data_IF_928761131500
#
_entry.id   IF_928761131500
#
_cell.length_a   1.000
_cell.length_b   1.000
_cell.length_c   1.000
_cell.angle_alpha   90.00
_cell.angle_beta   90.00
_cell.angle_gamma   90.00
#
_symmetry.space_group_name_H-M   'P 1'
#
loop_
_entity.id
_entity.type
_entity.pdbx_description
1 polymer ?
#
# COMPACT_ATOMS: atom_id res chain seq x y z
N UNK A 1 -23.74 60.38 41.64
CA UNK A 1 -23.53 58.82 41.73
C UNK A 1 -24.56 58.33 40.36
N UNK A 2 -24.78 57.97 39.49
CA UNK A 2 -25.01 57.85 38.15
C UNK A 2 -26.55 58.02 37.95
N UNK A 3 -27.31 58.47 37.38
CA UNK A 3 -28.41 58.29 36.76
C UNK A 3 -28.83 57.29 35.36
N UNK A 4 -27.44 57.12 34.96
CA UNK A 4 -26.95 56.51 33.90
C UNK A 4 -26.69 54.89 34.28
N UNK A 5 -26.27 54.81 35.47
CA UNK A 5 -26.22 53.55 36.23
C UNK A 5 -28.01 52.90 36.66
N UNK A 6 -29.05 53.36 36.66
CA UNK A 6 -30.33 53.09 36.86
C UNK A 6 -30.86 53.03 35.73
N UNK A 7 -30.54 53.14 34.42
CA UNK A 7 -30.93 53.00 33.06
C UNK A 7 -30.45 51.61 32.74
N UNK A 8 -29.40 51.38 33.41
CA UNK A 8 -28.86 49.91 32.99
C UNK A 8 -29.69 48.64 33.08
N UNK A 9 -30.30 49.34 34.71
CA UNK A 9 -30.68 47.56 35.75
C UNK A 9 -32.06 47.47 35.10
N UNK A 10 -32.85 48.16 34.61
CA UNK A 10 -33.94 47.95 34.00
C UNK A 10 -34.32 47.53 32.86
N UNK A 11 -33.54 46.59 31.90
CA UNK A 11 -33.27 46.61 30.69
C UNK A 11 -32.72 44.76 30.64
N UNK A 12 -33.06 44.05 32.30
CA UNK A 12 -32.90 42.51 31.85
C UNK A 12 -34.09 41.84 31.48
N UNK A 13 -34.34 41.63 30.23
CA UNK A 13 -35.03 40.82 29.80
C UNK A 13 -35.02 39.26 29.88
N UNK A 14 -36.29 38.76 30.70
CA UNK A 14 -35.58 37.44 31.29
C UNK A 14 -35.10 36.39 30.54
N UNK A 15 -34.36 35.36 30.98
CA UNK A 15 -33.72 34.55 30.20
C UNK A 15 -34.90 33.77 28.97
N UNK A 16 -34.77 34.27 27.87
CA UNK A 16 -36.12 33.47 26.81
C UNK A 16 -35.53 31.90 26.74
N UNK A 17 -36.78 31.36 27.29
CA UNK A 17 -37.25 29.50 27.05
C UNK A 17 -36.50 29.52 24.99
N UNK A 18 -35.86 30.09 24.33
CA UNK A 18 -35.50 29.87 23.19
C UNK A 18 -33.98 28.88 23.27
N UNK A 19 -33.13 28.71 24.20
CA UNK A 19 -32.05 27.76 24.00
C UNK A 19 -32.87 26.54 23.65
N UNK A 20 -34.20 26.15 23.34
CA UNK A 20 -34.71 24.61 23.34
C UNK A 20 -35.88 24.79 22.15
N UNK A 21 -35.56 25.08 21.14
CA UNK A 21 -35.84 24.23 19.98
C UNK A 21 -35.45 24.96 18.34
N UNK A 22 -34.64 24.13 18.24
CA UNK A 22 -34.60 24.46 16.49
C UNK A 22 -33.61 23.13 15.83
N UNK A 23 -33.44 22.02 16.26
CA UNK A 23 -33.34 21.11 15.67
C UNK A 23 -33.87 21.56 13.95
N UNK A 24 -33.28 21.90 13.53
CA UNK A 24 -33.54 22.28 11.96
C UNK A 24 -33.46 20.94 11.15
N UNK A 25 -34.97 20.52 10.96
CA UNK A 25 -35.79 19.63 10.27
C UNK A 25 -34.60 19.44 8.77
N UNK A 26 -33.48 18.16 8.48
CA UNK A 26 -33.10 18.16 7.39
C UNK A 26 -34.00 18.86 6.24
N UNK A 27 -33.71 19.22 5.28
CA UNK A 27 -34.11 20.20 3.84
C UNK A 27 -34.27 18.92 2.97
N UNK A 28 -35.14 18.42 2.44
CA UNK A 28 -35.36 17.18 1.31
C UNK A 28 -34.68 17.43 0.28
N UNK A 29 -33.76 16.89 -0.30
CA UNK A 29 -33.08 17.05 -1.85
C UNK A 29 -33.66 17.38 -2.38
N UNK A 30 -33.57 18.11 -3.78
CA UNK A 30 -34.45 18.79 -4.69
C UNK A 30 -34.04 17.57 -5.51
N UNK A 31 -34.94 17.12 -6.72
CA UNK A 31 -35.00 15.63 -7.55
C UNK A 31 -33.94 16.37 -8.66
N UNK A 32 -33.77 18.07 -9.03
CA UNK A 32 -32.71 18.05 -9.68
C UNK A 32 -31.03 17.95 -9.13
N UNK A 33 -30.68 18.42 -7.88
CA UNK A 33 -30.09 18.22 -6.92
C UNK A 33 -29.71 16.29 -6.97
N UNK A 34 -30.19 16.01 -7.03
CA UNK A 34 -30.47 14.23 -7.39
C UNK A 34 -29.94 13.98 -8.89
N UNK A 35 -30.84 14.37 -9.63
CA UNK A 35 -30.58 14.27 -11.13
C UNK A 35 -28.90 14.56 -11.53
N UNK A 36 -28.28 15.92 -11.26
CA UNK A 36 -27.30 16.05 -11.28
C UNK A 36 -26.07 15.39 -11.19
N UNK A 37 -26.41 14.88 -9.87
CA UNK A 37 -25.55 13.98 -8.86
C UNK A 37 -25.21 12.77 -9.71
N UNK A 38 -25.93 11.92 -9.88
CA UNK A 38 -26.06 11.26 -10.48
C UNK A 38 -25.84 11.16 -12.26
N UNK A 39 -25.93 12.15 -12.58
CA UNK A 39 -25.63 12.28 -14.25
C UNK A 39 -24.14 12.32 -14.45
N UNK A 40 -23.50 13.35 -13.12
CA UNK A 40 -22.14 13.44 -12.65
C UNK A 40 -21.49 12.04 -12.99
N UNK A 41 -21.88 10.99 -11.73
CA UNK A 41 -21.36 9.82 -11.38
C UNK A 41 -21.67 8.99 -12.74
N UNK A 42 -22.07 8.44 -13.34
CA UNK A 42 -22.77 7.80 -14.41
C UNK A 42 -21.39 8.13 -15.90
N UNK A 43 -21.27 10.01 -16.12
CA UNK A 43 -20.24 10.28 -17.02
C UNK A 43 -18.75 9.78 -16.76
N UNK A 44 -18.75 10.02 -15.14
CA UNK A 44 -17.11 9.42 -14.86
C UNK A 44 -17.05 8.32 -14.66
N UNK A 45 -18.03 7.47 -14.27
CA UNK A 45 -17.71 5.71 -14.90
C UNK A 45 -17.61 5.36 -16.22
N UNK A 46 -18.18 6.06 -17.11
CA UNK A 46 -18.62 5.54 -18.36
C UNK A 46 -16.94 6.39 -19.22
N UNK A 47 -16.69 7.34 -18.52
CA UNK A 47 -14.86 7.89 -18.77
C UNK A 47 -14.29 6.65 -18.30
N UNK A 48 -14.24 6.17 -17.07
CA UNK A 48 -13.47 5.19 -16.61
C UNK A 48 -13.63 3.94 -17.16
N UNK A 49 -14.95 3.50 -17.82
CA UNK A 49 -15.01 1.95 -18.14
C UNK A 49 -14.33 2.26 -19.74
N UNK A 50 -14.63 3.61 -20.20
CA UNK A 50 -13.75 3.49 -21.53
C UNK A 50 -12.47 3.36 -21.40
N UNK A 51 -12.04 4.28 -20.65
CA UNK A 51 -10.08 4.79 -20.21
C UNK A 51 -9.90 3.40 -20.53
N UNK A 52 -10.49 1.91 -19.32
CA UNK A 52 -10.15 0.65 -18.89
C UNK A 52 -10.18 -0.25 -20.28
N UNK A 53 -11.11 -0.19 -20.95
CA UNK A 53 -11.47 -1.09 -22.28
C UNK A 53 -10.40 -0.83 -23.48
N UNK A 54 -10.41 1.08 -23.77
CA UNK A 54 -9.66 0.99 -24.80
C UNK A 54 -8.00 0.92 -24.75
N UNK A 55 -7.51 0.34 -23.37
CA UNK A 55 -5.83 -0.12 -22.91
C UNK A 55 -5.24 1.28 -23.67
N UNK A 56 -4.93 2.23 -23.77
CA UNK A 56 -4.75 3.44 -23.73
C UNK A 56 -3.98 4.11 -22.98
N UNK A 57 -2.88 4.71 -22.76
CA UNK A 57 -2.37 5.53 -22.40
C UNK A 57 -2.53 7.38 -22.08
N UNK A 58 -3.46 7.31 -23.27
CA UNK A 58 -3.21 8.77 -23.64
C UNK A 58 -4.40 9.53 -22.81
N UNK A 59 -5.55 8.87 -22.12
CA UNK A 59 -6.35 9.13 -21.47
C UNK A 59 -6.12 9.45 -19.42
N UNK A 60 -4.66 9.87 -19.17
CA UNK A 60 -4.11 9.76 -18.56
C UNK A 60 -4.95 10.87 -17.65
N UNK A 61 -5.34 10.90 -16.17
CA UNK A 61 -5.07 10.30 -15.16
C UNK A 61 -6.53 8.90 -15.62
N UNK A 62 -7.02 8.85 -16.29
CA UNK A 62 -8.30 7.88 -16.64
C UNK A 62 -7.78 6.57 -17.49
N UNK A 63 -6.31 6.42 -17.83
CA UNK A 63 -6.34 5.76 -18.71
C UNK A 63 -6.15 4.20 -17.90
N UNK A 64 -5.27 3.18 -18.44
CA UNK A 64 -5.11 1.77 -17.92
C UNK A 64 -3.65 1.77 -16.64
N UNK A 65 -3.67 2.78 -16.33
CA UNK A 65 -2.09 3.04 -15.87
C UNK A 65 -1.12 2.30 -16.45
N UNK A 66 -0.95 1.68 -17.35
CA UNK A 66 0.02 1.46 -17.82
C UNK A 66 1.04 2.14 -18.26
N UNK A 67 1.45 2.63 -18.34
CA UNK A 67 2.53 4.00 -17.86
C UNK A 67 3.42 3.57 -17.01
N UNK A 68 3.56 3.32 -16.55
CA UNK A 68 4.21 2.56 -14.94
C UNK A 68 4.76 0.66 -15.09
N UNK A 69 3.86 0.36 -16.38
CA UNK A 69 4.39 -0.61 -16.71
C UNK A 69 5.53 -0.38 -17.82
N UNK A 70 6.62 -1.02 -16.88
CA UNK A 70 7.98 -1.15 -18.25
C UNK A 70 7.73 -2.41 -18.91
N UNK A 71 7.65 -2.12 -20.94
CA UNK A 71 7.78 -2.99 -21.51
C UNK A 71 8.53 -4.15 -21.48
N UNK A 72 8.46 -5.20 -21.26
CA UNK A 72 9.13 -6.62 -21.21
C UNK A 72 9.10 -7.35 -22.13
N UNK A 73 10.59 -7.83 -22.58
CA UNK A 73 10.60 -8.56 -23.20
C UNK A 73 9.83 -9.92 -23.18
N UNK A 74 9.34 -10.43 -24.88
CA UNK A 74 7.97 -11.13 -24.00
C UNK A 74 8.82 -12.44 -24.49
N UNK A 75 9.82 -13.03 -24.86
CA UNK A 75 11.07 -14.19 -25.29
C UNK A 75 12.10 -14.01 -23.65
N UNK A 76 11.74 -12.67 -23.17
CA UNK A 76 12.78 -12.75 -21.95
C UNK A 76 12.60 -13.41 -20.59
N UNK A 77 13.35 -12.88 -19.54
CA UNK A 77 13.20 -13.31 -17.83
C UNK A 77 12.40 -12.72 -17.30
N UNK A 78 11.43 -13.58 -16.25
CA UNK A 78 11.12 -12.49 -15.12
C UNK A 78 11.66 -12.94 -14.09
N UNK A 79 12.47 -11.92 -13.35
CA UNK A 79 13.01 -11.90 -11.95
C UNK A 79 11.94 -11.86 -11.00
N UNK A 80 11.63 -12.23 -10.02
CA UNK A 80 11.09 -12.71 -8.49
C UNK A 80 12.20 -12.54 -7.49
N UNK A 81 12.52 -11.60 -6.91
CA UNK A 81 13.48 -11.36 -5.63
C UNK A 81 12.89 -12.15 -4.47
N UNK A 82 13.33 -13.02 -3.92
CA UNK A 82 12.95 -13.78 -2.90
C UNK A 82 14.08 -14.01 -1.32
N UNK A 83 13.18 -14.38 -0.10
CA UNK A 83 14.43 -14.23 1.03
C UNK A 83 13.91 -15.23 1.71
N UNK A 84 14.75 -16.18 2.19
CA UNK A 84 14.91 -17.25 2.75
C UNK A 84 15.63 -17.67 4.01
N UNK A 85 15.51 -18.09 5.11
CA UNK A 85 16.27 -18.21 6.04
C UNK A 85 16.60 -19.58 6.42
N UNK A 86 17.46 -19.99 6.93
CA UNK A 86 17.92 -21.07 7.36
C UNK A 86 17.71 -21.38 8.76
N UNK A 87 16.84 -22.20 9.29
CA UNK A 87 16.42 -22.19 10.98
C UNK A 87 17.10 -23.73 11.30
N UNK A 88 17.67 -23.81 12.96
CA UNK A 88 18.12 -24.64 13.39
C UNK A 88 17.13 -25.98 13.29
N UNK A 89 18.16 -27.27 12.75
CA UNK A 89 17.07 -28.27 12.43
C UNK A 89 16.53 -28.33 10.90
N UNK A 90 16.10 -27.43 10.46
CA UNK A 90 15.82 -27.61 8.90
C UNK A 90 16.64 -27.96 8.03
N UNK A 91 16.03 -28.73 7.01
CA UNK A 91 17.39 -29.52 6.15
C UNK A 91 17.86 -28.44 5.05
N UNK A 92 16.58 -27.73 4.63
CA UNK A 92 16.21 -26.79 3.28
C UNK A 92 16.05 -25.18 4.09
N UNK A 93 16.60 -24.14 3.68
CA UNK A 93 15.88 -23.26 3.98
C UNK A 93 14.52 -22.75 3.54
N UNK A 94 13.38 -22.28 4.62
CA UNK A 94 12.87 -21.72 4.39
C UNK A 94 12.37 -20.32 4.02
N UNK A 95 11.25 -20.64 2.95
CA UNK A 95 10.99 -18.95 1.99
C UNK A 95 10.33 -18.37 3.25
N UNK A 96 10.76 -16.76 3.18
CA UNK A 96 10.08 -15.78 4.36
C UNK A 96 9.27 -15.01 2.94
N UNK A 97 7.99 -14.79 3.41
CA UNK A 97 7.33 -13.30 2.98
C UNK A 97 8.17 -11.92 2.92
N UNK A 98 8.27 -11.72 1.85
CA UNK A 98 8.44 -9.89 2.42
C UNK A 98 7.35 -8.95 2.35
N UNK A 99 7.09 -8.72 3.84
CA UNK A 99 5.84 -7.79 4.42
C UNK A 99 6.38 -7.40 5.82
N UNK A 100 5.18 -6.21 6.09
CA UNK A 100 6.18 -6.16 7.49
C UNK A 100 5.31 -6.72 8.24
N UNK A 101 4.67 -7.68 8.64
CA UNK A 101 4.67 -8.72 9.51
C UNK A 101 5.76 -9.82 9.55
N UNK A 102 6.17 -10.17 8.49
CA UNK A 102 7.46 -11.41 8.64
C UNK A 102 8.50 -10.46 8.94
N UNK A 103 9.24 -10.24 7.92
CA UNK A 103 10.55 -9.46 7.48
C UNK A 103 10.41 -7.44 8.23
N UNK A 104 9.33 -7.48 8.10
CA UNK A 104 9.81 -6.00 8.59
C UNK A 104 9.58 -4.77 7.29
N UNK A 105 9.57 -5.47 6.36
CA UNK A 105 9.99 -4.45 4.49
C UNK A 105 9.10 -5.23 3.96
N UNK A 106 8.87 -4.25 2.99
CA UNK A 106 7.90 -4.75 1.82
C UNK A 106 9.34 -5.06 0.48
N UNK A 107 8.43 -5.92 -0.72
CA UNK A 107 10.18 -6.05 -1.46
C UNK A 107 10.07 -5.44 -2.11
N UNK A 108 9.30 -4.18 -2.61
CA UNK A 108 10.12 -3.06 -3.35
C UNK A 108 11.22 -2.11 -2.82
N UNK A 109 10.87 -1.87 -1.36
CA UNK A 109 11.81 -1.19 -0.83
C UNK A 109 13.70 -2.27 -0.82
N UNK A 110 13.24 -3.65 -0.54
CA UNK A 110 15.09 -4.52 -1.09
C UNK A 110 15.47 -4.04 -2.70
N UNK A 111 13.88 -4.49 -3.41
CA UNK A 111 14.88 -4.61 -5.04
C UNK A 111 15.26 -2.97 -5.11
N UNK A 112 14.58 -1.89 -4.49
CA UNK A 112 15.25 -0.69 -4.77
C UNK A 112 16.82 -0.71 -4.66
N UNK A 113 16.89 -1.43 -3.54
CA UNK A 113 18.67 -1.17 -3.00
C UNK A 113 19.13 -2.95 -3.19
N UNK A 114 18.80 -2.94 -3.78
CA UNK A 114 19.29 -4.81 -4.45
C UNK A 114 20.47 -4.97 -4.44
N UNK A 115 21.75 -4.41 -5.31
CA UNK A 115 22.71 -4.01 -5.69
C UNK A 115 23.46 -3.42 -4.19
N UNK A 116 22.89 -2.81 -3.36
CA UNK A 116 23.66 -2.53 -2.17
C UNK A 116 23.72 -3.75 -1.25
N UNK A 117 22.44 -4.47 -1.33
CA UNK A 117 22.44 -5.59 -0.43
C UNK A 117 23.33 -6.62 -0.62
N UNK A 118 23.07 -6.83 -2.19
CA UNK A 118 24.56 -7.98 -2.62
C UNK A 118 25.53 -7.45 -2.28
N UNK A 119 26.16 -6.52 -2.45
CA UNK A 119 27.74 -5.92 -1.92
C UNK A 119 27.89 -5.94 -0.76
N UNK A 120 26.86 -5.79 -0.21
CA UNK A 120 26.66 -5.21 1.63
C UNK A 120 25.65 -7.07 2.47
N UNK A 121 26.02 -7.97 2.17
CA UNK A 121 25.07 -8.94 3.10
C UNK A 121 24.96 -8.59 4.22
N UNK A 122 25.47 -7.96 4.98
CA UNK A 122 25.82 -7.72 6.50
C UNK A 122 24.07 -7.03 6.54
N UNK A 123 23.80 -6.47 6.12
CA UNK A 123 22.49 -5.64 5.81
C UNK A 123 21.02 -7.17 6.03
N UNK A 124 21.47 -7.84 5.95
CA UNK A 124 20.58 -8.80 5.90
C UNK A 124 20.29 -9.52 7.55
N UNK A 125 21.51 -9.03 8.42
CA UNK A 125 21.10 -9.05 9.66
C UNK A 125 20.00 -8.14 10.51
N UNK A 126 19.97 -7.17 9.90
CA UNK A 126 18.33 -6.43 9.67
C UNK A 126 17.02 -7.36 9.79
N UNK A 127 16.87 -8.26 8.87
CA UNK A 127 16.15 -8.63 8.59
C UNK A 127 15.63 -9.97 9.47
N UNK A 128 16.92 -10.52 10.00
CA UNK A 128 16.87 -11.66 11.05
C UNK A 128 16.37 -10.83 12.21
N UNK A 129 17.11 -9.97 12.68
CA UNK A 129 16.62 -9.34 13.77
C UNK A 129 15.18 -8.46 13.74
N UNK A 130 14.40 -8.27 12.27
CA UNK A 130 13.10 -8.35 12.72
C UNK A 130 12.36 -9.17 12.93
N UNK A 131 12.96 -10.10 12.05
CA UNK A 131 12.12 -11.94 12.26
C UNK A 131 12.01 -12.27 13.40
N UNK A 132 13.20 -11.86 14.48
CA UNK A 132 13.23 -12.55 15.63
C UNK A 132 11.75 -11.56 16.58
N UNK A 133 12.08 -10.26 16.15
CA UNK A 133 10.91 -9.82 17.01
C UNK A 133 9.67 -9.77 17.03
N UNK A 134 9.48 -10.19 15.38
CA UNK A 134 7.74 -10.03 15.46
C UNK A 134 7.63 -11.38 15.23
N UNK A 135 8.58 -12.51 16.02
CA UNK A 135 8.23 -13.94 15.56
C UNK A 135 9.04 -14.48 17.00
N UNK A 136 8.86 -14.08 18.03
CA UNK A 136 9.26 -14.60 19.37
C UNK A 136 9.03 -15.90 19.83
N UNK A 137 8.35 -16.74 19.41
CA UNK A 137 7.61 -18.07 19.57
C UNK A 137 8.10 -18.95 18.60
N UNK A 138 9.00 -18.24 17.60
CA UNK A 138 9.96 -19.07 16.67
C UNK A 138 11.13 -19.03 17.05
N UNK A 139 11.79 -20.34 16.31
CA UNK A 139 13.28 -20.29 16.39
C UNK A 139 14.20 -19.19 15.43
N UNK A 140 15.29 -18.62 16.07
CA UNK A 140 16.20 -18.06 15.40
C UNK A 140 16.89 -18.33 14.38
N UNK A 141 16.45 -17.70 12.73
CA UNK A 141 17.45 -17.81 12.20
C UNK A 141 19.06 -18.15 12.14
N UNK A 142 19.47 -19.26 11.75
CA UNK A 142 21.09 -19.08 11.68
C UNK A 142 21.94 -18.40 10.41
N UNK A 143 21.05 -18.29 9.54
CA UNK A 143 21.22 -17.62 8.03
C UNK A 143 19.95 -16.93 7.06
N UNK A 144 20.50 -15.65 6.59
CA UNK A 144 19.31 -15.00 6.07
C UNK A 144 20.14 -15.42 4.48
N UNK A 145 18.87 -15.66 3.39
CA UNK A 145 19.35 -15.96 1.89
C UNK A 145 19.17 -15.01 1.28
N UNK A 146 19.23 -13.91 0.80
CA UNK A 146 18.77 -13.15 -0.29
C UNK A 146 18.81 -14.21 -2.03
N UNK A 147 17.73 -14.27 -2.44
CA UNK A 147 17.52 -15.33 -3.57
C UNK A 147 16.71 -14.24 -4.48
N UNK A 148 17.00 -14.92 -6.05
CA UNK A 148 15.96 -14.52 -7.19
C UNK A 148 15.26 -16.05 -8.02
N UNK A 149 14.01 -16.06 -7.91
CA UNK A 149 13.44 -16.51 -9.07
C UNK A 149 13.58 -16.33 -10.33
N UNK A 150 13.81 -16.86 -11.20
CA UNK A 150 14.12 -16.37 -12.43
C UNK A 150 13.26 -17.46 -13.59
N UNK A 151 12.14 -16.85 -14.08
CA UNK A 151 10.76 -17.60 -14.94
C UNK A 151 11.67 -17.03 -16.31
N UNK A 152 11.80 -18.03 -17.33
CA UNK A 152 11.74 -17.57 -18.69
C UNK A 152 10.33 -17.42 -19.19
N UNK A 153 10.28 -16.19 -20.48
CA UNK A 153 9.22 -16.75 -20.82
C UNK A 153 9.10 -17.02 -22.22
N UNK A 154 8.12 -17.40 -23.00
CA UNK A 154 8.13 -17.46 -24.58
C UNK A 154 6.97 -16.90 -25.03
N UNK A 155 6.35 -16.18 -25.87
CA UNK A 155 5.41 -15.32 -26.21
C UNK A 155 4.91 -14.62 -25.05
N UNK A 156 5.33 -14.47 -24.11
CA UNK A 156 5.03 -14.20 -22.72
C UNK A 156 3.96 -14.84 -21.65
N UNK A 157 4.66 -15.81 -22.16
CA UNK A 157 3.97 -17.66 -21.12
C UNK A 157 5.35 -17.52 -20.46
N UNK A 158 5.15 -18.11 -19.06
CA UNK A 158 5.97 -18.66 -18.47
C UNK A 158 6.65 -20.35 -18.94
N UNK A 159 7.56 -20.45 -19.17
CA UNK A 159 7.88 -22.09 -20.15
C UNK A 159 9.15 -22.70 -18.80
N UNK A 160 9.38 -24.10 -18.75
CA UNK A 160 10.15 -24.07 -18.14
C UNK A 160 9.74 -24.12 -16.91
N UNK A 161 10.47 -25.05 -15.80
CA UNK A 161 11.02 -24.83 -14.23
C UNK A 161 11.71 -23.59 -13.92
N UNK A 162 11.39 -22.81 -12.67
CA UNK A 162 11.63 -21.66 -12.80
C UNK A 162 13.49 -21.78 -11.90
N UNK A 163 14.22 -20.88 -12.70
CA UNK A 163 15.44 -21.05 -11.60
C UNK A 163 15.65 -20.86 -10.47
N UNK A 164 16.47 -21.34 -9.53
CA UNK A 164 16.43 -20.19 -8.31
C UNK A 164 17.91 -20.17 -7.92
N UNK A 165 18.08 -18.63 -8.03
CA UNK A 165 19.14 -18.14 -7.82
C UNK A 165 19.82 -17.67 -6.44
N UNK A 166 20.66 -17.71 -5.65
CA UNK A 166 21.26 -17.14 -4.50
C UNK A 166 22.10 -16.06 -4.86
N UNK A 167 21.70 -14.69 -4.60
CA UNK A 167 21.82 -13.45 -4.65
C UNK A 167 23.27 -12.82 -3.58
N UNK A 168 22.48 -13.17 -2.48
CA UNK A 168 23.64 -13.22 -1.08
C UNK A 168 22.84 -13.95 -0.18
N UNK A 169 24.20 -14.10 1.26
CA UNK A 169 23.86 -15.03 2.13
C UNK A 169 24.83 -14.43 3.21
N UNK A 170 24.13 -14.41 4.06
CA UNK A 170 24.39 -13.61 5.99
C UNK A 170 24.28 -15.30 7.14
N UNK A 171 25.18 -15.07 7.68
CA UNK A 171 24.86 -15.82 8.86
C UNK A 171 24.71 -15.12 9.74
N UNK A 172 23.71 -15.07 10.83
CA UNK A 172 22.95 -14.57 12.02
C UNK A 172 23.71 -14.17 12.79
N UNK A 173 24.40 -13.22 13.59
CA UNK A 173 25.15 -13.12 14.73
C UNK A 173 24.56 -12.56 16.24
#
# INVERSE_FOLDING_TARGET
MDEKKRRLLTKRKPPSESAAESATKPRPMTTWSIVWRLAATAIALIVLTCGQFLNTNDFFPLGSLTQYATAKDLNGTVNSTCIEAQFPGEDEPRRLGFNTATVGIERGDIESQLDRVISHPELLQTLADSFERLHPDEPKPEAMILCRTVTQLDNGRSVGEPEHKILATWEVQ
#
